data_IF_303049065921
#
_entry.id   IF_303049065921
#
_cell.length_a   1.000
_cell.length_b   1.000
_cell.length_c   1.000
_cell.angle_alpha   90.00
_cell.angle_beta   90.00
_cell.angle_gamma   90.00
#
_symmetry.space_group_name_H-M   'P 1'
#
loop_
_entity.id
_entity.type
_entity.pdbx_description
1 polymer ?
#
# COMPACT_ATOMS: atom_id res chain seq x y z
N UNK A 1 23.46 -12.58 -37.76
CA UNK A 1 23.50 -13.73 -37.17
C UNK A 1 24.14 -14.24 -35.81
N UNK A 2 23.79 -14.31 -34.59
CA UNK A 2 23.40 -14.89 -33.48
C UNK A 2 24.22 -13.43 -32.25
N UNK A 3 23.22 -13.27 -31.67
CA UNK A 3 23.04 -13.44 -29.87
C UNK A 3 24.55 -13.46 -29.04
N UNK A 4 25.04 -12.62 -28.10
CA UNK A 4 25.27 -12.39 -27.09
C UNK A 4 24.83 -11.62 -25.81
N UNK A 5 23.74 -11.98 -25.21
CA UNK A 5 23.76 -11.73 -23.88
C UNK A 5 23.65 -10.79 -22.99
N UNK A 6 22.57 -10.66 -23.03
CA UNK A 6 22.68 -9.40 -21.67
C UNK A 6 21.91 -10.59 -20.35
N UNK A 7 22.34 -10.38 -18.77
CA UNK A 7 22.20 -11.22 -17.87
C UNK A 7 20.63 -10.28 -17.65
N UNK A 8 19.96 -10.51 -17.13
CA UNK A 8 19.09 -10.02 -16.92
C UNK A 8 19.00 -10.43 -14.80
N UNK A 9 19.22 -9.42 -14.10
CA UNK A 9 18.81 -9.03 -12.80
C UNK A 9 17.57 -9.28 -12.51
N UNK A 10 17.34 -10.70 -11.96
CA UNK A 10 15.41 -11.34 -11.81
C UNK A 10 15.06 -10.16 -10.50
N UNK A 11 14.24 -9.28 -11.17
CA UNK A 11 13.59 -9.07 -10.36
C UNK A 11 12.19 -9.35 -10.56
N UNK A 12 12.15 -10.64 -9.49
CA UNK A 12 10.19 -11.42 -9.66
C UNK A 12 9.38 -10.92 -9.18
N UNK A 13 9.05 -9.94 -10.11
CA UNK A 13 7.16 -9.54 -10.05
C UNK A 13 6.95 -10.12 -11.06
N UNK A 14 6.21 -11.13 -11.21
CA UNK A 14 5.67 -11.46 -12.17
C UNK A 14 4.52 -12.97 -11.68
N UNK A 15 3.66 -12.98 -11.07
CA UNK A 15 2.90 -13.84 -10.92
C UNK A 15 1.51 -13.88 -12.50
N UNK A 16 1.83 -15.21 -13.23
CA UNK A 16 1.19 -15.09 -14.33
C UNK A 16 -0.04 -15.15 -14.62
N UNK A 17 -1.33 -13.88 -14.44
CA UNK A 17 -2.28 -14.54 -14.96
C UNK A 17 -2.62 -15.05 -16.12
N UNK A 18 -2.74 -16.90 -15.65
CA UNK A 18 -3.43 -17.58 -16.75
C UNK A 18 -4.68 -17.72 -16.63
N UNK A 19 -5.37 -16.98 -17.12
CA UNK A 19 -6.90 -17.36 -17.20
C UNK A 19 -7.60 -18.58 -17.65
N UNK A 20 -8.12 -19.43 -16.69
CA UNK A 20 -9.21 -20.32 -16.87
C UNK A 20 -10.34 -20.05 -16.09
N UNK A 21 -11.49 -20.06 -17.16
CA UNK A 21 -13.09 -19.45 -16.85
C UNK A 21 -13.44 -20.42 -15.49
N UNK A 22 -13.47 -19.77 -14.63
CA UNK A 22 -14.39 -19.76 -13.56
C UNK A 22 -14.32 -18.80 -12.60
N UNK A 23 -14.20 -17.11 -12.96
CA UNK A 23 -14.21 -15.99 -12.18
C UNK A 23 -15.73 -15.49 -11.52
N UNK A 24 -15.82 -16.56 -10.49
CA UNK A 24 -15.99 -15.45 -9.11
C UNK A 24 -15.34 -14.77 -9.42
N UNK A 25 -15.85 -13.03 -9.20
CA UNK A 25 -14.93 -12.19 -8.87
C UNK A 25 -14.62 -12.09 -7.14
N UNK A 26 -13.25 -12.13 -7.52
CA UNK A 26 -12.59 -12.48 -6.16
C UNK A 26 -13.37 -11.20 -5.48
N UNK A 27 -13.44 -11.61 -3.83
CA UNK A 27 -14.07 -10.41 -3.27
C UNK A 27 -13.53 -9.78 -2.51
N UNK A 28 -13.58 -8.29 -2.67
CA UNK A 28 -12.78 -7.27 -2.90
C UNK A 28 -12.76 -7.01 -0.93
N UNK A 29 -11.20 -7.55 -0.19
CA UNK A 29 -11.27 -7.80 0.84
C UNK A 29 -11.02 -6.37 1.10
N UNK A 30 -12.16 -6.12 2.09
CA UNK A 30 -12.10 -4.25 3.15
C UNK A 30 -10.91 -4.09 3.27
N UNK A 31 -10.13 -2.57 3.39
CA UNK A 31 -8.72 -2.26 3.67
C UNK A 31 -7.97 -2.33 5.07
N UNK A 32 -9.59 -2.02 6.06
CA UNK A 32 -9.24 -1.79 7.17
C UNK A 32 -8.77 -2.87 7.85
N UNK A 33 -9.30 -4.66 6.86
CA UNK A 33 -9.46 -5.05 7.75
C UNK A 33 -7.44 -5.98 7.36
N UNK A 34 -7.39 -5.86 5.79
CA UNK A 34 -6.12 -5.58 5.63
C UNK A 34 -5.18 -5.21 6.21
N UNK A 35 -5.21 -4.23 6.88
CA UNK A 35 -4.05 -3.39 7.84
C UNK A 35 -4.37 -3.82 8.92
N UNK A 36 -5.52 -4.37 9.77
CA UNK A 36 -5.12 -5.86 10.80
C UNK A 36 -4.77 -6.54 10.74
N UNK A 37 -4.50 -7.42 9.75
CA UNK A 37 -4.07 -8.36 10.40
C UNK A 37 -2.77 -8.78 9.46
N UNK A 38 -2.02 -9.63 10.22
CA UNK A 38 -0.30 -9.53 9.95
C UNK A 38 -0.21 -11.64 9.58
N UNK A 39 0.14 -11.77 8.83
CA UNK A 39 -0.03 -12.78 7.98
C UNK A 39 1.22 -13.76 8.63
N UNK A 40 1.73 -14.94 8.92
CA UNK A 40 2.94 -14.87 9.66
C UNK A 40 2.90 -16.73 9.02
N UNK A 41 3.24 -17.02 7.92
CA UNK A 41 3.19 -18.61 7.34
C UNK A 41 4.46 -18.80 6.49
N UNK A 42 4.60 -20.61 6.86
CA UNK A 42 6.21 -20.93 6.38
C UNK A 42 5.45 -21.95 5.25
N UNK A 43 4.66 -21.69 4.29
CA UNK A 43 4.36 -22.82 3.20
C UNK A 43 2.92 -22.01 2.66
N UNK A 44 2.80 -22.01 1.31
CA UNK A 44 2.20 -21.90 0.19
C UNK A 44 1.15 -22.12 0.90
N UNK A 45 0.65 -23.68 1.19
CA UNK A 45 -0.65 -24.10 1.81
C UNK A 45 -1.24 -23.01 2.93
N UNK A 46 -0.39 -22.81 3.68
CA UNK A 46 -0.62 -22.25 4.99
C UNK A 46 -0.96 -20.59 4.44
N UNK A 47 -0.28 -20.04 3.90
CA UNK A 47 -0.62 -19.13 2.71
C UNK A 47 -2.41 -18.69 1.86
N UNK A 48 -2.58 -19.94 1.66
CA UNK A 48 -3.64 -20.01 0.74
C UNK A 48 -4.81 -19.97 1.84
N UNK A 49 -4.80 -20.93 3.16
CA UNK A 49 -5.74 -20.77 3.78
C UNK A 49 -5.52 -19.44 4.79
N UNK A 50 -4.56 -18.80 5.23
CA UNK A 50 -4.63 -17.69 5.78
C UNK A 50 -5.88 -16.78 4.94
N UNK A 51 -5.62 -16.73 3.47
CA UNK A 51 -6.50 -16.00 2.80
C UNK A 51 -8.19 -16.21 2.97
N UNK A 52 -8.29 -17.59 3.33
CA UNK A 52 -9.58 -18.52 3.31
C UNK A 52 -9.97 -17.78 4.83
N UNK A 53 -9.23 -17.89 5.87
CA UNK A 53 -9.46 -16.88 7.63
C UNK A 53 -9.95 -15.50 6.92
N UNK A 54 -9.33 -15.30 6.00
CA UNK A 54 -9.35 -13.31 6.06
C UNK A 54 -11.05 -13.34 4.79
N UNK A 55 -10.83 -14.17 4.37
CA UNK A 55 -11.94 -13.99 3.63
C UNK A 55 -13.71 -14.24 4.49
N UNK A 56 -13.48 -14.78 5.43
CA UNK A 56 -14.31 -15.16 6.71
C UNK A 56 -14.49 -14.37 7.20
N UNK A 57 -13.55 -13.31 7.51
CA UNK A 57 -13.53 -12.17 8.35
C UNK A 57 -13.76 -10.85 7.54
N UNK A 58 -13.51 -11.03 6.45
CA UNK A 58 -14.35 -9.70 5.44
C UNK A 58 -15.83 -10.26 5.15
N UNK A 59 -16.58 -11.10 6.01
CA UNK A 59 -18.08 -10.75 6.09
C UNK A 59 -18.48 -9.92 7.05
N UNK A 60 -17.52 -9.61 8.15
CA UNK A 60 -18.08 -8.51 9.17
C UNK A 60 -18.36 -7.17 8.56
N UNK A 61 -19.15 -6.65 9.51
CA UNK A 61 -19.28 -4.96 8.31
C UNK A 61 -18.66 -4.05 8.41
N UNK A 62 -17.93 -2.81 7.77
CA UNK A 62 -16.98 -1.92 7.29
C UNK A 62 -16.89 -1.15 8.42
N UNK A 63 -17.57 -0.63 9.39
CA UNK A 63 -18.08 -0.04 10.18
C UNK A 63 -17.00 -0.68 11.74
N UNK A 64 -17.12 -1.93 11.58
CA UNK A 64 -16.26 -2.57 12.68
C UNK A 64 -14.57 -2.85 12.29
N UNK A 65 -14.81 -3.16 11.25
CA UNK A 65 -13.72 -3.19 10.49
C UNK A 65 -12.75 -1.87 10.79
N UNK A 66 -13.68 -0.41 10.30
CA UNK A 66 -12.93 0.76 10.87
C UNK A 66 -12.64 1.11 11.54
N UNK A 67 -13.43 0.81 13.25
CA UNK A 67 -13.05 1.16 14.06
C UNK A 67 -11.93 0.16 14.73
N UNK A 68 -12.18 -0.98 14.72
CA UNK A 68 -11.01 -1.81 15.78
C UNK A 68 -9.88 -1.61 14.81
N UNK A 69 -9.61 -1.33 13.43
CA UNK A 69 -8.61 -1.04 12.79
C UNK A 69 -8.16 0.32 13.18
N UNK A 70 -8.43 1.27 13.31
CA UNK A 70 -8.65 3.05 13.82
C UNK A 70 -7.91 3.14 15.18
N UNK A 71 -8.92 2.10 16.18
CA UNK A 71 -7.97 1.39 17.68
C UNK A 71 -6.59 1.18 17.59
N UNK A 72 -6.28 0.71 16.64
CA UNK A 72 -5.10 -0.20 16.36
C UNK A 72 -5.16 -1.57 17.21
N UNK A 73 -6.51 -1.84 16.96
CA UNK A 73 -5.90 -3.84 16.93
C UNK A 73 -5.34 -3.90 15.88
N UNK A 74 -4.61 -5.69 16.59
CA UNK A 74 -3.93 -6.07 15.69
C UNK A 74 -4.36 -7.50 15.48
N UNK A 75 -4.22 -8.28 14.80
CA UNK A 75 -4.90 -9.83 14.50
C UNK A 75 -3.98 -10.95 13.48
N UNK A 76 -2.95 -11.63 14.28
CA UNK A 76 -2.13 -12.34 13.38
C UNK A 76 -2.16 -13.82 13.23
N UNK A 77 -2.66 -13.83 11.79
CA UNK A 77 -2.47 -15.38 11.48
C UNK A 77 -1.34 -15.94 11.51
N UNK A 78 -1.04 -17.28 11.80
CA UNK A 78 0.37 -17.78 12.28
C UNK A 78 0.10 -18.93 11.79
N UNK A 79 1.24 -19.82 11.64
CA UNK A 79 0.92 -21.63 11.14
C UNK A 79 1.46 -22.41 12.34
N UNK A 80 2.35 -22.07 13.04
CA UNK A 80 3.02 -22.13 13.97
C UNK A 80 2.24 -21.85 15.59
N UNK A 81 2.77 -22.43 16.84
CA UNK A 81 1.89 -22.22 17.61
C UNK A 81 2.23 -20.49 18.68
N UNK A 82 1.09 -20.14 18.84
CA UNK A 82 1.25 -19.04 19.42
C UNK A 82 2.29 -18.88 20.67
N UNK A 83 2.85 -19.54 20.71
CA UNK A 83 4.00 -19.01 22.35
C UNK A 83 5.13 -19.25 21.36
N UNK A 84 5.44 -19.37 19.67
CA UNK A 84 6.36 -19.43 19.51
C UNK A 84 6.33 -17.62 18.99
N UNK A 85 4.92 -17.05 18.81
CA UNK A 85 5.01 -16.02 18.50
C UNK A 85 5.64 -14.92 19.67
N UNK A 86 6.53 -13.69 19.01
CA UNK A 86 7.03 -12.74 19.95
C UNK A 86 6.11 -11.90 20.77
N UNK A 87 5.03 -11.83 20.77
CA UNK A 87 4.41 -11.42 21.39
C UNK A 87 3.44 -12.12 22.89
N UNK A 88 3.37 -13.30 22.08
CA UNK A 88 2.62 -14.17 23.18
C UNK A 88 3.89 -15.23 23.61
N UNK A 89 4.81 -15.33 23.38
CA UNK A 89 6.26 -16.01 23.92
C UNK A 89 6.03 -16.16 25.62
N UNK A 90 5.70 -15.02 26.29
CA UNK A 90 5.43 -15.22 27.79
C UNK A 90 4.42 -15.82 28.05
N UNK A 91 3.26 -16.73 27.95
CA UNK A 91 2.37 -17.90 27.91
C UNK A 91 2.83 -19.20 27.89
N UNK A 92 4.39 -19.29 27.57
CA UNK A 92 4.97 -20.66 27.17
C UNK A 92 4.93 -21.57 28.39
N UNK A 93 4.06 -22.62 28.22
CA UNK A 93 4.12 -23.54 29.55
C UNK A 93 3.27 -23.17 30.81
N UNK A 94 2.34 -22.23 30.09
CA UNK A 94 1.43 -21.72 31.12
C UNK A 94 0.03 -21.60 30.94
N UNK A 95 -0.66 -22.35 31.59
CA UNK A 95 -2.42 -22.64 31.20
C UNK A 95 -3.51 -21.54 32.03
N UNK A 96 -4.08 -21.63 30.57
CA UNK A 96 -5.32 -20.31 30.77
C UNK A 96 -6.21 -20.84 32.38
N UNK A 97 -6.62 -19.62 32.28
CA UNK A 97 -7.89 -19.49 33.09
C UNK A 97 -9.12 -20.52 32.44
N UNK A 98 -9.69 -21.22 32.85
CA UNK A 98 -10.46 -22.28 32.27
C UNK A 98 -10.35 -23.11 31.38
N UNK A 99 -9.03 -23.67 31.42
CA UNK A 99 -8.45 -25.11 30.64
C UNK A 99 -7.77 -25.70 31.39
N UNK A 100 -7.73 -27.08 30.54
CA UNK A 100 -7.06 -28.01 31.22
C UNK A 100 -5.60 -28.36 30.41
N UNK A 101 -5.45 -27.85 29.06
CA UNK A 101 -4.04 -27.70 28.13
C UNK A 101 -3.72 -26.23 28.08
N UNK A 102 -2.22 -26.26 27.78
CA UNK A 102 -1.21 -25.31 28.09
C UNK A 102 -1.52 -24.27 26.93
N UNK A 103 -0.98 -22.97 26.78
CA UNK A 103 -1.40 -21.99 26.16
C UNK A 103 -0.48 -22.63 24.46
N UNK A 104 0.37 -23.42 24.56
CA UNK A 104 1.23 -24.02 24.18
C UNK A 104 0.69 -24.98 22.84
N UNK A 105 -0.67 -24.95 23.08
CA UNK A 105 -1.85 -26.10 22.52
C UNK A 105 -3.08 -25.36 22.00
N UNK A 106 -3.05 -24.23 22.25
CA UNK A 106 -4.20 -23.54 22.37
C UNK A 106 -4.41 -22.91 20.99
N UNK A 107 -5.16 -22.92 20.06
CA UNK A 107 -4.62 -22.47 18.54
C UNK A 107 -5.39 -20.54 18.47
N UNK A 108 -5.50 -20.10 19.95
CA UNK A 108 -5.92 -18.60 19.36
C UNK A 108 -6.37 -17.89 20.96
N UNK A 109 -6.05 -16.57 20.88
CA UNK A 109 -6.22 -15.54 22.12
C UNK A 109 -7.16 -14.38 21.19
N UNK A 110 -7.74 -13.91 21.97
CA UNK A 110 -8.75 -12.60 22.05
C UNK A 110 -7.95 -11.97 22.93
N UNK A 111 -7.66 -10.76 22.68
CA UNK A 111 -7.18 -9.67 23.06
C UNK A 111 -6.92 -7.74 22.44
N UNK A 112 -5.78 -7.15 22.83
CA UNK A 112 -5.55 -6.13 22.29
C UNK A 112 -4.49 -6.38 21.08
N UNK A 113 -3.60 -7.53 20.99
CA UNK A 113 -3.08 -8.69 20.19
C UNK A 113 -3.69 -9.67 20.15
N UNK A 114 -4.45 -9.84 18.94
CA UNK A 114 -5.43 -11.48 18.81
C UNK A 114 -4.35 -12.08 17.94
N UNK A 115 -4.62 -13.69 18.09
CA UNK A 115 -3.99 -14.24 17.21
C UNK A 115 -5.28 -15.35 16.76
N UNK A 116 -4.90 -15.87 15.90
CA UNK A 116 -5.46 -17.18 15.32
C UNK A 116 -4.56 -17.88 14.66
N UNK A 117 -4.78 -19.18 15.18
CA UNK A 117 -3.68 -20.57 13.92
C UNK A 117 -4.50 -20.81 12.34
N UNK A 118 -3.81 -20.86 11.92
CA UNK A 118 -3.68 -20.91 10.40
C UNK A 118 -4.44 -22.60 10.34
N UNK A 119 -5.59 -23.03 9.85
CA UNK A 119 -5.49 -24.32 9.83
C UNK A 119 -6.19 -25.02 10.83
N UNK A 120 -6.64 -24.02 11.86
CA UNK A 120 -7.48 -24.54 13.39
C UNK A 120 -8.90 -23.84 13.29
N UNK A 121 -9.54 -23.40 11.79
CA UNK A 121 -10.85 -22.43 11.95
C UNK A 121 -11.56 -23.59 11.99
N UNK A 122 -11.92 -24.35 11.95
CA UNK A 122 -12.97 -25.66 12.25
C UNK A 122 -13.19 -26.25 13.71
N UNK A 123 -14.36 -26.48 14.53
CA UNK A 123 -14.76 -26.82 15.61
C UNK A 123 -13.79 -28.23 15.74
N UNK A 124 -13.02 -28.49 16.69
CA UNK A 124 -13.02 -29.56 17.20
C UNK A 124 -11.16 -29.53 16.62
N UNK A 125 -10.54 -28.37 16.28
CA UNK A 125 -9.06 -28.26 16.28
C UNK A 125 -8.60 -28.08 17.07
N UNK A 126 -8.59 -28.54 18.32
CA UNK A 126 -8.13 -27.90 19.70
C UNK A 126 -8.98 -26.85 20.32
N UNK A 127 -9.77 -26.22 20.03
CA UNK A 127 -10.96 -25.24 20.54
C UNK A 127 -12.57 -25.79 20.12
N UNK A 128 -13.43 -25.04 20.71
CA UNK A 128 -15.12 -25.63 20.90
C UNK A 128 -15.74 -24.23 19.79
N UNK A 129 -14.79 -23.53 19.74
CA UNK A 129 -15.94 -22.41 18.55
C UNK A 129 -16.61 -22.85 17.47
N UNK A 130 -17.67 -21.99 16.89
CA UNK A 130 -17.70 -22.61 15.70
C UNK A 130 -17.10 -22.19 14.25
N UNK A 131 -15.86 -20.80 14.39
CA UNK A 131 -15.07 -20.50 13.70
C UNK A 131 -13.99 -19.53 14.53
N UNK A 132 -12.78 -20.59 14.60
CA UNK A 132 -11.47 -19.56 15.29
C UNK A 132 -11.22 -18.16 15.14
N UNK A 133 -11.05 -17.90 14.26
CA UNK A 133 -10.57 -16.61 13.64
C UNK A 133 -11.92 -15.11 14.06
N UNK A 134 -13.43 -15.89 13.72
CA UNK A 134 -13.97 -15.46 14.14
C UNK A 134 -14.63 -14.97 15.80
N UNK A 135 -14.83 -16.15 16.67
CA UNK A 135 -14.27 -16.22 17.72
C UNK A 135 -13.39 -15.41 18.11
N UNK A 136 -12.22 -15.02 18.12
CA UNK A 136 -10.87 -14.74 18.58
C UNK A 136 -11.35 -13.10 18.01
N UNK A 137 -11.94 -12.76 16.88
CA UNK A 137 -12.43 -11.39 16.37
C UNK A 137 -13.25 -10.70 17.13
N UNK A 138 -13.85 -11.73 17.47
CA UNK A 138 -15.46 -10.69 18.50
C UNK A 138 -14.75 -10.53 19.94
N UNK A 139 -14.00 -11.06 20.38
CA UNK A 139 -13.79 -10.61 21.85
C UNK A 139 -12.46 -9.23 21.52
N UNK A 140 -12.16 -8.68 20.12
CA UNK A 140 -11.51 -7.73 19.79
C UNK A 140 -12.71 -6.68 19.73
N UNK A 141 -13.53 -7.09 18.83
CA UNK A 141 -14.98 -5.88 18.60
C UNK A 141 -15.38 -6.04 20.27
N UNK A 142 -15.10 -6.78 21.18
CA UNK A 142 -15.77 -6.55 22.26
C UNK A 142 -15.27 -5.35 22.98
N UNK A 143 -14.49 -5.60 23.23
CA UNK A 143 -13.53 -4.69 23.10
C UNK A 143 -13.39 -3.17 22.94
N UNK A 144 -13.26 -3.04 21.32
CA UNK A 144 -12.25 -2.12 21.22
C UNK A 144 -13.10 -0.91 20.59
N UNK A 145 -14.13 -1.75 19.97
CA UNK A 145 -15.06 -1.21 18.61
C UNK A 145 -15.65 0.64 19.33
N UNK A 146 -16.33 0.61 20.55
CA UNK A 146 -17.32 1.42 21.12
C UNK A 146 -16.60 1.95 22.26
N UNK A 147 -15.48 1.40 23.01
CA UNK A 147 -14.74 2.61 23.88
C UNK A 147 -15.00 1.24 25.24
N UNK A 148 -16.07 0.78 25.16
CA UNK A 148 -16.41 -0.20 27.02
C UNK A 148 -16.42 -1.45 26.11
N UNK A 149 -16.50 -2.52 27.37
CA UNK A 149 -16.73 -3.78 27.07
C UNK A 149 -18.22 -3.63 26.68
N UNK A 150 -18.61 -3.95 25.15
CA UNK A 150 -20.00 -4.52 25.04
C UNK A 150 -20.99 -5.44 25.87
N UNK A 151 -20.34 -6.62 25.87
CA UNK A 151 -20.56 -7.42 26.36
C UNK A 151 -20.98 -7.89 27.88
N UNK A 152 -20.37 -6.52 28.48
CA UNK A 152 -20.69 -5.80 30.00
C UNK A 152 -21.61 -4.92 30.39
N UNK A 153 -22.28 -4.54 29.02
CA UNK A 153 -23.19 -3.44 29.22
C UNK A 153 -24.64 -4.54 29.66
N UNK A 154 -25.46 -3.53 30.51
CA UNK A 154 -26.62 -4.12 31.21
C UNK A 154 -27.88 -4.94 30.69
N UNK A 155 -27.45 -3.72 28.89
CA UNK A 155 -28.05 -4.41 27.41
C UNK A 155 -27.83 -5.88 27.04
N UNK A 156 -26.68 -6.22 26.93
CA UNK A 156 -26.13 -7.71 26.43
C UNK A 156 -26.20 -8.71 27.30
N UNK A 157 -26.30 -8.39 28.67
CA UNK A 157 -26.45 -8.89 29.82
C UNK A 157 -27.56 -9.64 29.70
N UNK A 158 -28.64 -8.99 29.67
CA UNK A 158 -30.03 -8.94 29.56
C UNK A 158 -30.39 -10.01 28.49
N UNK A 159 -29.59 -9.64 27.41
CA UNK A 159 -29.89 -10.52 26.36
C UNK A 159 -29.43 -11.91 26.37
N UNK A 160 -28.16 -12.35 26.90
CA UNK A 160 -27.48 -13.41 27.16
C UNK A 160 -28.26 -14.16 28.36
N UNK A 161 -28.96 -13.15 29.46
CA UNK A 161 -29.66 -14.03 30.15
C UNK A 161 -30.67 -14.64 29.23
N UNK A 162 -31.09 -14.41 28.62
CA UNK A 162 -32.89 -14.25 28.62
C UNK A 162 -32.78 -15.67 27.49
N UNK A 163 -31.09 -16.10 26.13
CA UNK A 163 -31.03 -16.53 25.43
C UNK A 163 -30.18 -17.60 25.50
N UNK A 164 -29.20 -17.45 26.90
CA UNK A 164 -27.96 -18.74 27.03
C UNK A 164 -28.35 -19.99 26.64
N UNK A 165 -29.45 -20.56 27.79
CA UNK A 165 -30.20 -21.74 27.40
C UNK A 165 -30.84 -22.46 26.13
N UNK A 166 -31.49 -21.03 25.70
CA UNK A 166 -31.79 -21.58 24.02
C UNK A 166 -30.58 -22.05 22.57
N UNK A 167 -29.79 -20.74 23.27
CA UNK A 167 -28.08 -21.38 21.81
C UNK A 167 -27.60 -22.43 22.22
N UNK A 168 -27.16 -22.61 23.67
CA UNK A 168 -26.34 -23.45 24.48
C UNK A 168 -27.19 -24.67 24.94
N UNK A 169 -27.76 -24.71 25.22
CA UNK A 169 -28.38 -25.48 26.34
C UNK A 169 -28.35 -27.37 26.39
N UNK A 170 -28.07 -27.42 24.94
CA UNK A 170 -27.74 -28.72 24.42
C UNK A 170 -26.38 -29.01 24.02
N UNK A 171 -25.92 -27.91 24.67
CA UNK A 171 -23.81 -27.94 23.97
C UNK A 171 -23.03 -28.69 25.44
N UNK A 172 -22.55 -29.38 25.29
CA UNK A 172 -21.69 -29.91 26.50
C UNK A 172 -20.94 -29.04 26.86
N UNK A 173 -20.52 -27.47 26.67
CA UNK A 173 -19.80 -26.13 27.24
C UNK A 173 -21.07 -25.20 27.23
N UNK A 174 -21.84 -25.79 27.89
CA UNK A 174 -22.88 -24.76 28.00
C UNK A 174 -22.52 -23.78 29.08
N UNK A 175 -21.89 -24.14 29.88
CA UNK A 175 -21.17 -22.91 31.74
C UNK A 175 -20.34 -22.67 31.17
N UNK A 176 -19.33 -22.44 29.70
CA UNK A 176 -18.55 -21.95 29.33
C UNK A 176 -18.81 -20.69 29.25
N UNK A 177 -20.47 -20.59 28.46
CA UNK A 177 -20.81 -19.24 27.99
C UNK A 177 -21.84 -18.68 29.03
N UNK A 178 -21.83 -19.22 30.68
CA UNK A 178 -21.95 -18.32 31.34
C UNK A 178 -21.48 -16.81 31.45
N UNK A 179 -19.77 -16.59 30.79
CA UNK A 179 -18.67 -16.19 30.56
C UNK A 179 -19.31 -15.32 29.35
N UNK A 180 -19.34 -13.49 29.89
CA UNK A 180 -20.62 -13.13 28.87
C UNK A 180 -19.88 -12.58 27.79
N UNK A 181 -18.37 -12.26 28.09
CA UNK A 181 -17.26 -12.41 26.63
C UNK A 181 -17.27 -13.15 25.69
N UNK A 182 -17.13 -14.30 26.49
CA UNK A 182 -17.06 -15.88 25.12
C UNK A 182 -18.71 -16.33 24.61
N UNK A 183 -19.80 -15.72 25.27
CA UNK A 183 -21.12 -15.31 24.86
C UNK A 183 -21.33 -14.18 23.21
N UNK A 184 -20.56 -13.50 23.76
CA UNK A 184 -20.71 -12.27 22.74
C UNK A 184 -19.47 -12.75 21.53
N UNK A 185 -18.32 -13.46 21.76
CA UNK A 185 -17.49 -14.21 20.86
C UNK A 185 -17.50 -14.47 19.81
N UNK A 186 -18.69 -15.77 20.83
CA UNK A 186 -18.95 -17.25 20.15
C UNK A 186 -20.66 -16.39 19.18
N UNK A 187 -21.56 -15.73 19.52
CA UNK A 187 -22.53 -15.34 19.21
C UNK A 187 -22.19 -14.52 17.82
N UNK A 188 -21.12 -13.69 17.65
CA UNK A 188 -20.69 -13.06 17.17
C UNK A 188 -20.08 -13.66 16.01
N UNK A 189 -19.28 -14.89 15.94
CA UNK A 189 -19.13 -15.46 15.18
C UNK A 189 -19.70 -16.27 14.34
N UNK A 190 -21.47 -16.78 15.13
CA UNK A 190 -22.58 -17.24 14.46
C UNK A 190 -22.92 -16.57 13.32
N UNK A 191 -23.09 -15.13 13.98
CA UNK A 191 -23.99 -14.40 13.30
C UNK A 191 -23.03 -13.97 11.75
N UNK A 192 -21.42 -13.88 11.95
CA UNK A 192 -20.62 -13.37 10.62
C UNK A 192 -20.23 -14.72 10.04
N UNK A 193 -20.44 -16.18 10.36
CA UNK A 193 -19.96 -16.75 9.88
C UNK A 193 -20.40 -17.52 8.11
N UNK A 194 -21.44 -17.99 8.22
CA UNK A 194 -22.55 -17.80 6.86
C UNK A 194 -24.09 -17.86 7.27
N UNK A 195 -24.87 -18.26 6.21
CA UNK A 195 -26.15 -18.24 6.41
C UNK A 195 -26.88 -19.32 7.42
N UNK A 196 -25.89 -20.46 7.38
CA UNK A 196 -26.46 -21.76 8.08
C UNK A 196 -26.15 -21.30 9.66
N UNK A 197 -25.45 -20.76 10.33
CA UNK A 197 -24.97 -20.40 11.75
C UNK A 197 -25.68 -19.08 12.12
N UNK A 198 -26.27 -17.98 11.18
CA UNK A 198 -26.90 -17.00 11.30
C UNK A 198 -28.42 -17.13 11.08
N UNK A 199 -28.61 -18.37 10.19
CA UNK A 199 -30.08 -19.14 10.76
C UNK A 199 -30.21 -19.65 11.77
N UNK A 200 -29.82 -20.51 12.46
CA UNK A 200 -29.50 -21.25 13.43
C UNK A 200 -29.46 -19.73 15.00
N UNK A 201 -28.64 -19.02 15.06
CA UNK A 201 -28.87 -17.53 16.21
C UNK A 201 -30.24 -17.08 15.62
N UNK A 202 -30.67 -17.15 14.78
CA UNK A 202 -32.18 -16.20 14.76
C UNK A 202 -33.07 -17.15 14.59
N UNK A 203 -33.15 -18.75 14.83
CA UNK A 203 -33.43 -19.74 15.74
C UNK A 203 -34.23 -20.15 16.55
N UNK A 204 -32.82 -19.92 17.34
CA UNK A 204 -32.68 -19.83 18.93
C UNK A 204 -32.09 -18.68 20.03
N UNK A 205 -32.06 -17.67 19.72
CA UNK A 205 -31.69 -16.66 19.96
C UNK A 205 -32.10 -15.34 19.25
N UNK A 206 -33.10 -14.89 18.90
CA UNK A 206 -33.39 -13.77 18.22
C UNK A 206 -33.58 -12.69 18.59
N UNK A 207 -33.23 -12.56 20.07
CA UNK A 207 -32.69 -10.54 20.34
C UNK A 207 -31.67 -11.36 20.73
N UNK A 208 -30.47 -12.04 20.55
CA UNK A 208 -28.97 -11.98 20.21
C UNK A 208 -28.69 -11.61 18.64
N UNK A 209 -29.43 -12.33 17.93
CA UNK A 209 -29.21 -11.88 16.49
C UNK A 209 -30.06 -10.44 16.16
N UNK A 210 -30.85 -9.55 17.04
CA UNK A 210 -31.46 -8.70 16.47
C UNK A 210 -30.46 -7.71 17.18
N UNK A 211 -29.71 -8.26 18.36
CA UNK A 211 -28.62 -6.98 18.84
C UNK A 211 -27.47 -6.93 17.77
N UNK A 212 -26.90 -7.99 17.12
CA UNK A 212 -26.10 -7.88 15.90
C UNK A 212 -26.68 -7.31 15.22
N UNK A 213 -27.75 -7.40 14.84
CA UNK A 213 -28.57 -6.40 13.29
C UNK A 213 -28.40 -5.34 13.99
N UNK A 214 -28.13 -4.57 14.73
CA UNK A 214 -28.41 -3.09 15.42
C UNK A 214 -26.45 -2.64 15.47
N UNK A 215 -26.26 -3.50 15.88
CA UNK A 215 -24.96 -3.38 16.29
C UNK A 215 -23.86 -2.15 15.82
N UNK A 216 -23.82 -2.61 14.72
CA UNK A 216 -22.85 -1.94 13.69
C UNK A 216 -23.80 -0.12 13.58
N UNK A 217 -24.88 -0.02 13.08
CA UNK A 217 -25.58 0.84 13.17
C UNK A 217 -25.14 2.10 14.19
N UNK A 218 -25.50 1.23 15.78
CA UNK A 218 -25.05 2.10 16.80
C UNK A 218 -23.74 2.51 17.36
N UNK A 219 -22.83 2.36 15.99
CA UNK A 219 -21.15 2.55 16.18
C UNK A 219 -21.20 3.99 16.28
N UNK A 220 -20.35 4.88 16.55
CA UNK A 220 -19.91 6.19 16.32
C UNK A 220 -18.48 6.74 16.37
N UNK A 221 -18.31 7.18 15.09
CA UNK A 221 -16.88 7.20 14.99
C UNK A 221 -16.44 9.01 15.55
N UNK A 222 -15.27 9.22 15.86
CA UNK A 222 -14.92 10.06 16.24
C UNK A 222 -13.82 10.92 15.29
N UNK A 223 -14.91 12.07 14.53
CA UNK A 223 -13.66 12.37 13.35
C UNK A 223 -12.61 13.42 13.63
N UNK A 224 -13.00 15.05 12.75
CA UNK A 224 -11.87 15.94 13.67
C UNK A 224 -12.30 16.21 15.48
N UNK A 225 -11.11 16.71 15.97
CA UNK A 225 -11.34 17.03 17.04
C UNK A 225 -10.44 18.66 17.22
N UNK A 226 -10.54 19.77 17.71
CA UNK A 226 -10.27 21.07 18.01
C UNK A 226 -10.09 21.06 19.56
N UNK A 227 -9.51 22.00 19.71
CA UNK A 227 -9.82 22.83 20.84
C UNK A 227 -11.80 22.80 21.93
N UNK A 228 -12.39 23.23 20.50
CA UNK A 228 -13.76 23.99 20.69
C UNK A 228 -14.57 22.71 20.63
N UNK A 229 -14.25 22.07 19.07
CA UNK A 229 -15.47 21.27 18.48
C UNK A 229 -14.90 19.90 18.29
N UNK A 230 -16.10 19.17 18.36
CA UNK A 230 -15.95 18.13 17.88
C UNK A 230 -17.11 17.46 16.84
N UNK A 231 -16.32 16.59 15.64
CA UNK A 231 -17.04 16.21 14.66
C UNK A 231 -17.75 14.81 15.05
N UNK A 232 -18.65 14.35 15.12
CA UNK A 232 -19.13 13.07 14.73
C UNK A 232 -19.72 12.50 14.03
N UNK A 233 -19.41 10.85 13.24
CA UNK A 233 -20.06 10.62 12.33
C UNK A 233 -20.67 9.18 12.30
N UNK A 234 -21.53 8.16 11.93
CA UNK A 234 -22.27 7.04 12.09
C UNK A 234 -22.52 6.56 10.52
N UNK A 235 -23.06 5.59 10.37
CA UNK A 235 -23.52 4.68 9.11
C UNK A 235 -25.04 5.36 9.34
N UNK A 236 -25.52 5.68 7.85
CA UNK A 236 -27.02 6.35 7.58
C UNK A 236 -27.98 4.67 8.20
N UNK A 237 -29.15 5.36 8.51
CA UNK A 237 -30.30 4.05 8.69
C UNK A 237 -31.27 4.18 7.65
N UNK A 238 -31.42 3.41 6.76
CA UNK A 238 -32.62 3.61 5.83
C UNK A 238 -33.60 3.74 6.00
N UNK A 239 -34.26 3.59 7.08
CA UNK A 239 -35.74 4.41 7.89
C UNK A 239 -35.33 5.35 8.72
N UNK A 240 -34.26 6.34 8.87
CA UNK A 240 -34.11 7.00 9.85
C UNK A 240 -34.06 8.58 8.77
N UNK A 241 -34.74 9.61 9.16
CA UNK A 241 -35.23 10.52 8.44
C UNK A 241 -34.71 11.95 9.27
N UNK A 242 -34.28 11.78 10.49
CA UNK A 242 -33.72 12.57 11.53
C UNK A 242 -32.87 12.34 12.28
N UNK A 243 -31.27 12.80 12.95
CA UNK A 243 -30.41 12.50 13.76
C UNK A 243 -30.82 13.41 15.28
N UNK A 244 -31.21 12.76 16.14
CA UNK A 244 -31.27 14.16 17.64
C UNK A 244 -29.87 13.67 18.31
N UNK A 245 -28.98 14.83 17.97
CA UNK A 245 -27.70 14.29 18.89
C UNK A 245 -27.17 14.76 20.27
N UNK A 246 -26.41 14.45 20.80
CA UNK A 246 -26.34 14.57 22.54
C UNK A 246 -24.66 14.85 22.87
N UNK A 247 -24.65 15.58 24.12
CA UNK A 247 -23.17 15.71 24.27
C UNK A 247 -23.79 15.97 25.85
N UNK A 248 -22.97 15.02 26.57
CA UNK A 248 -23.41 14.88 28.18
C UNK A 248 -24.94 14.66 28.67
N UNK A 249 -25.78 13.90 27.66
CA UNK A 249 -27.17 13.53 27.49
C UNK A 249 -27.75 14.82 27.04
N UNK A 250 -27.85 16.17 27.13
CA UNK A 250 -28.22 17.17 26.44
C UNK A 250 -28.59 17.17 25.20
N UNK A 251 -29.22 17.52 24.29
CA UNK A 251 -29.51 17.52 22.98
C UNK A 251 -28.64 19.01 22.30
N UNK A 252 -27.88 19.05 21.50
CA UNK A 252 -27.16 19.88 20.47
C UNK A 252 -27.86 20.22 19.72
N UNK A 253 -28.70 19.37 18.67
CA UNK A 253 -29.38 19.76 18.21
C UNK A 253 -29.83 18.19 17.15
N UNK A 254 -30.26 19.08 16.20
CA UNK A 254 -31.00 17.59 15.19
C UNK A 254 -30.20 18.16 13.80
N UNK A 255 -29.72 16.59 13.10
CA UNK A 255 -29.35 16.51 11.57
C UNK A 255 -30.10 15.52 10.62
N UNK A 256 -30.45 15.53 9.13
CA UNK A 256 -30.70 14.59 8.23
C UNK A 256 -29.62 13.80 7.90
N UNK A 257 -28.30 14.34 7.95
CA UNK A 257 -27.01 13.74 7.87
C UNK A 257 -26.66 12.97 8.54
N UNK A 258 -25.49 11.53 8.57
CA UNK A 258 -24.81 11.08 9.15
C UNK A 258 -23.32 11.25 9.45
N UNK A 259 -23.82 12.86 9.93
CA UNK A 259 -22.70 13.59 10.42
C UNK A 259 -23.35 14.50 11.38
N UNK A 260 -22.44 14.94 12.25
CA UNK A 260 -22.85 16.57 13.14
C UNK A 260 -21.24 16.83 13.34
N UNK A 261 -21.48 17.98 13.63
CA UNK A 261 -20.20 18.85 14.07
C UNK A 261 -20.63 19.84 15.05
N UNK A 262 -19.87 19.21 16.49
CA UNK A 262 -20.35 20.10 17.30
C UNK A 262 -19.28 20.96 17.84
N UNK A 263 -19.90 22.27 18.05
CA UNK A 263 -19.43 23.52 18.86
C UNK A 263 -19.62 24.19 19.91
N UNK A 264 -18.50 24.91 20.33
CA UNK A 264 -18.67 25.71 21.59
C UNK A 264 -18.26 24.67 22.67
N UNK A 265 -17.56 24.06 22.92
CA UNK A 265 -17.15 22.67 24.12
C UNK A 265 -15.60 23.75 24.49
N UNK A 266 -15.73 23.46 25.94
CA UNK A 266 -14.49 23.51 26.45
C UNK A 266 -13.15 22.61 25.87
N UNK A 267 -12.14 23.16 25.91
CA UNK A 267 -11.02 23.03 25.91
C UNK A 267 -10.45 22.09 27.14
N UNK A 268 -9.37 20.60 26.76
CA UNK A 268 -9.36 19.49 27.20
C UNK A 268 -10.00 19.11 28.11
N UNK A 269 -11.10 18.67 27.71
CA UNK A 269 -12.83 18.14 28.49
C UNK A 269 -13.03 17.31 27.50
N UNK A 270 -13.01 16.02 28.36
CA UNK A 270 -13.55 14.98 27.83
C UNK A 270 -15.16 15.20 27.81
N UNK A 271 -16.12 14.53 26.50
CA UNK A 271 -17.32 14.97 26.28
C UNK A 271 -18.03 13.57 25.93
N UNK A 272 -19.30 13.35 26.26
CA UNK A 272 -20.00 12.29 25.86
C UNK A 272 -20.77 12.21 24.74
N UNK A 273 -20.84 11.64 24.03
CA UNK A 273 -22.20 11.90 22.71
C UNK A 273 -22.68 10.65 22.49
N UNK A 274 -24.15 11.06 22.32
CA UNK A 274 -24.63 9.84 21.11
C UNK A 274 -25.53 10.65 20.42
N UNK A 275 -25.87 10.08 19.76
CA UNK A 275 -27.32 9.88 18.45
C UNK A 275 -28.25 9.07 18.57
N UNK A 276 -29.42 9.43 18.57
CA UNK A 276 -31.02 8.74 18.42
C UNK A 276 -31.37 9.14 16.78
N UNK A 277 -31.36 7.99 15.90
CA UNK A 277 -31.94 7.75 14.98
C UNK A 277 -33.63 7.63 14.97
N UNK A 278 -33.96 8.80 13.98
CA UNK A 278 -35.68 8.21 14.31
C UNK A 278 -36.36 8.46 12.55
N UNK A 279 -37.25 7.68 12.67
CA UNK A 279 -38.31 7.53 11.34
C UNK A 279 -39.26 8.88 11.23
N UNK A 280 -40.11 9.03 10.61
CA UNK A 280 -40.87 9.95 9.92
C UNK A 280 -41.90 10.46 11.07
N UNK A 281 -42.02 9.54 11.64
CA UNK A 281 -42.86 9.90 13.09
C UNK A 281 -42.80 9.90 14.34
N UNK A 282 -41.44 10.62 14.17
CA UNK A 282 -40.45 10.89 15.31
C UNK A 282 -39.78 9.68 16.52
N UNK A 283 -40.49 8.54 16.01
CA UNK A 283 -40.28 7.53 16.83
C UNK A 283 -38.45 7.09 16.52
N UNK A 284 -37.59 6.52 17.89
CA UNK A 284 -36.67 6.08 17.81
C UNK A 284 -36.01 4.98 17.31
N UNK A 285 -35.30 4.81 16.17
CA UNK A 285 -35.22 3.41 15.64
C UNK A 285 -34.19 2.48 16.84
N UNK A 286 -33.02 3.41 16.90
CA UNK A 286 -31.91 2.99 17.62
C UNK A 286 -31.42 4.52 18.58
N UNK A 287 -30.31 4.03 19.31
CA UNK A 287 -30.27 5.05 20.17
C UNK A 287 -28.18 4.35 19.97
N UNK A 288 -27.20 5.30 19.90
CA UNK A 288 -25.66 4.90 19.18
C UNK A 288 -25.33 4.13 21.24
N UNK A 289 -24.56 3.27 21.10
CA UNK A 289 -23.24 3.84 22.46
C UNK A 289 -22.97 4.78 21.74
N UNK A 290 -22.79 5.03 23.89
CA UNK A 290 -22.00 6.68 23.87
C UNK A 290 -20.36 6.80 23.60
N UNK A 291 -19.84 7.21 22.82
CA UNK A 291 -18.25 7.59 22.67
C UNK A 291 -18.07 9.12 23.27
N UNK A 292 -16.96 8.61 23.92
CA UNK A 292 -15.98 10.11 24.68
C UNK A 292 -14.98 10.15 23.53
N UNK A 293 -15.42 11.72 23.54
CA UNK A 293 -14.01 12.35 22.38
C UNK A 293 -13.39 13.43 24.09
N UNK A 294 -11.73 13.32 23.96
CA UNK A 294 -11.29 14.67 24.42
C UNK A 294 -10.97 15.76 23.62
N UNK A 295 -11.54 16.85 23.97
CA UNK A 295 -11.06 18.45 23.14
C UNK A 295 -9.43 18.42 23.59
N UNK A 296 -9.04 18.65 22.35
CA UNK A 296 -7.59 19.47 22.44
C UNK A 296 -7.11 21.00 23.24
N UNK A 297 -6.26 21.10 23.95
CA UNK A 297 -6.05 22.11 24.35
C UNK A 297 -6.12 23.43 23.38
N UNK A 298 -6.49 24.85 23.70
CA UNK A 298 -5.87 25.59 22.91
C UNK A 298 -4.63 26.04 22.12
N UNK A 299 -4.47 25.22 21.07
CA UNK A 299 -3.81 25.91 19.94
C UNK A 299 -4.64 25.21 18.87
N UNK A 300 -5.38 26.84 18.76
CA UNK A 300 -5.56 26.98 17.28
C UNK A 300 -4.95 26.11 16.13
N UNK A 301 -5.45 25.88 14.81
CA UNK A 301 -4.51 25.03 14.03
C UNK A 301 -3.40 25.82 14.19
N UNK A 302 -1.80 25.24 13.72
CA UNK A 302 -0.86 25.80 14.29
C UNK A 302 -0.58 26.88 12.97
N UNK A 303 -0.67 28.11 13.59
CA UNK A 303 -0.25 29.75 12.73
C UNK A 303 1.37 29.50 12.68
N UNK A 304 1.79 28.92 10.86
CA UNK A 304 2.60 28.67 10.10
C UNK A 304 3.24 29.36 9.03
N UNK A 305 4.27 29.98 9.32
CA UNK A 305 4.53 31.06 8.08
C UNK A 305 5.42 29.84 6.97
N UNK A 306 4.00 30.20 5.75
CA UNK A 306 4.78 29.65 4.61
C UNK A 306 4.73 29.79 3.54
N UNK A 307 4.98 31.13 3.73
CA UNK A 307 5.38 32.01 2.42
C UNK A 307 7.18 32.25 2.12
N UNK A 308 7.78 31.61 2.38
CA UNK A 308 9.01 31.13 1.96
C UNK A 308 8.94 29.76 0.83
N UNK A 309 8.03 28.56 1.60
CA UNK A 309 7.87 27.61 1.02
C UNK A 309 7.26 27.49 -0.40
N UNK A 310 6.15 28.11 -0.22
CA UNK A 310 5.23 28.98 -1.23
C UNK A 310 6.73 29.41 -2.23
N UNK A 311 7.03 30.57 -2.15
CA UNK A 311 8.23 30.91 -3.29
C UNK A 311 9.36 29.87 -3.98
N UNK A 312 9.84 28.98 -3.08
CA UNK A 312 10.44 27.91 -3.16
C UNK A 312 9.67 27.03 -4.33
N UNK A 313 8.67 26.55 -3.92
CA UNK A 313 7.53 25.99 -4.69
C UNK A 313 7.56 26.62 -6.43
N UNK A 314 7.39 28.19 -6.63
CA UNK A 314 6.86 29.11 -7.57
C UNK A 314 8.26 29.06 -8.21
N UNK A 315 9.53 28.82 -7.18
CA UNK A 315 10.70 28.74 -8.76
C UNK A 315 11.37 27.39 -9.14
N UNK A 316 10.68 26.73 -8.57
CA UNK A 316 11.10 25.17 -8.65
C UNK A 316 9.75 24.89 -10.03
N UNK A 317 8.57 25.20 -10.07
CA UNK A 317 7.58 25.07 -11.33
C UNK A 317 8.14 25.72 -12.10
N UNK A 318 8.53 27.19 -12.21
CA UNK A 318 8.33 27.92 -13.03
C UNK A 318 9.98 27.43 -14.03
N UNK A 319 10.72 26.77 -13.01
CA UNK A 319 12.28 26.09 -14.02
C UNK A 319 11.98 25.29 -14.89
N UNK A 320 10.67 24.45 -14.14
CA UNK A 320 10.43 23.04 -14.83
C UNK A 320 9.59 22.84 -16.03
N UNK A 321 8.72 24.16 -16.34
CA UNK A 321 7.65 24.45 -16.79
C UNK A 321 7.27 23.69 -18.56
N UNK A 322 9.20 23.62 -18.80
CA UNK A 322 9.34 22.56 -20.14
C UNK A 322 10.29 21.76 -19.81
N UNK A 323 10.69 20.88 -18.82
CA UNK A 323 11.51 20.15 -18.43
C UNK A 323 10.72 19.17 -17.51
N UNK A 324 11.60 17.58 -18.02
CA UNK A 324 11.53 16.75 -16.97
C UNK A 324 12.33 16.66 -15.86
N UNK A 325 11.46 16.63 -15.03
CA UNK A 325 11.90 16.97 -13.53
C UNK A 325 12.64 15.32 -12.99
N UNK A 326 13.38 15.27 -12.31
CA UNK A 326 13.92 14.22 -11.54
C UNK A 326 12.82 13.12 -10.33
N UNK A 327 12.95 12.42 -10.36
CA UNK A 327 12.23 11.96 -9.35
C UNK A 327 11.97 12.49 -7.79
N UNK A 328 13.26 12.59 -7.48
CA UNK A 328 14.02 13.14 -6.03
C UNK A 328 13.16 14.44 -5.86
N UNK A 329 13.16 15.26 -6.49
CA UNK A 329 12.46 16.70 -6.42
C UNK A 329 11.27 16.64 -6.86
N UNK A 330 10.82 15.49 -7.91
CA UNK A 330 9.29 15.66 -8.17
C UNK A 330 8.53 15.01 -6.63
N UNK A 331 9.32 14.34 -6.11
CA UNK A 331 8.26 13.83 -5.00
C UNK A 331 8.43 14.80 -3.47
N UNK A 332 9.72 15.63 -3.57
CA UNK A 332 9.74 16.77 -2.99
C UNK A 332 8.82 17.63 -2.96
N UNK A 333 8.91 18.40 -4.15
CA UNK A 333 7.55 19.36 -4.59
C UNK A 333 5.87 18.41 -4.45
N UNK A 334 5.89 17.36 -4.56
CA UNK A 334 4.32 17.20 -4.26
C UNK A 334 4.40 17.12 -2.60
N UNK A 335 5.15 16.67 -1.86
CA UNK A 335 5.35 16.55 -0.34
C UNK A 335 4.80 17.92 0.06
N UNK A 336 5.78 18.72 -0.20
CA UNK A 336 5.35 20.63 0.02
C UNK A 336 4.07 20.89 -0.89
N UNK A 337 3.50 20.71 -1.62
CA UNK A 337 2.51 21.20 -2.19
C UNK A 337 1.10 20.41 -1.00
N UNK A 338 1.21 19.27 -1.11
CA UNK A 338 0.11 18.65 -0.05
C UNK A 338 0.41 19.26 1.36
N UNK A 339 1.52 19.57 1.65
CA UNK A 339 1.31 20.15 3.21
C UNK A 339 0.90 21.26 2.97
N UNK A 340 1.47 22.35 1.94
CA UNK A 340 0.49 23.90 1.84
C UNK A 340 -0.84 23.73 1.89
N UNK A 341 -1.13 22.66 1.41
CA UNK A 341 -3.12 22.33 0.92
C UNK A 341 -3.34 22.24 2.32
N UNK A 342 -2.83 21.40 2.92
CA UNK A 342 -3.12 21.12 4.38
C UNK A 342 -3.35 21.81 5.14
N UNK A 343 -2.44 22.81 5.28
CA UNK A 343 -2.30 24.48 6.19
C UNK A 343 -3.49 25.13 5.68
N UNK A 344 -3.58 25.39 4.73
CA UNK A 344 -4.44 26.35 4.15
C UNK A 344 -6.17 25.53 3.99
N UNK A 345 -6.03 24.44 4.05
CA UNK A 345 -7.37 24.10 4.94
C UNK A 345 -8.01 23.60 6.37
N UNK A 346 -6.65 25.02 7.19
CA UNK A 346 -7.31 24.74 8.80
C UNK A 346 -6.81 23.23 9.27
N UNK A 347 -6.09 22.47 8.17
CA UNK A 347 -5.68 21.22 8.90
C UNK A 347 -4.40 21.10 10.10
N UNK A 348 -4.86 20.13 11.63
CA UNK A 348 -4.04 19.69 12.23
C UNK A 348 -3.01 19.23 12.03
N UNK A 349 -2.88 18.55 10.68
CA UNK A 349 -1.95 17.19 10.68
C UNK A 349 -1.92 17.41 8.92
N UNK A 350 -0.71 17.35 8.88
CA UNK A 350 -0.33 16.49 7.16
C UNK A 350 0.04 15.46 7.27
N UNK A 351 -0.20 14.73 6.54
CA UNK A 351 0.34 12.86 5.87
C UNK A 351 0.29 12.39 7.42
N UNK A 352 -0.33 12.29 8.30
CA UNK A 352 -0.52 11.63 9.63
C UNK A 352 0.25 12.46 11.11
N UNK A 353 1.41 13.57 10.75
CA UNK A 353 2.40 14.30 11.66
C UNK A 353 1.34 15.74 11.69
N UNK A 354 2.02 15.76 13.45
CA UNK A 354 1.14 17.49 13.64
C UNK A 354 1.71 18.85 12.56
N UNK A 355 1.02 19.59 11.74
CA UNK A 355 1.70 20.52 11.12
C UNK A 355 2.15 21.42 12.09
N UNK A 356 3.93 21.53 11.68
CA UNK A 356 4.30 22.94 12.88
C UNK A 356 5.64 23.56 11.69
N UNK A 357 5.87 24.83 12.49
CA UNK A 357 6.76 25.05 11.55
C UNK A 357 7.83 25.00 11.13
N UNK A 358 8.57 24.05 12.19
CA UNK A 358 9.97 22.72 11.68
C UNK A 358 9.55 21.89 10.55
N UNK A 359 7.70 21.68 10.26
CA UNK A 359 7.71 20.50 9.00
C UNK A 359 7.90 21.62 8.45
N UNK A 360 7.62 22.77 7.94
CA UNK A 360 7.62 23.95 6.90
C UNK A 360 9.13 23.79 6.57
N UNK A 361 9.82 24.28 7.25
CA UNK A 361 11.19 24.38 7.60
C UNK A 361 11.74 23.38 6.79
N UNK A 362 11.49 22.20 7.36
CA UNK A 362 12.28 20.47 6.97
C UNK A 362 11.91 20.64 5.47
N UNK A 363 10.52 20.87 5.16
CA UNK A 363 10.20 20.94 3.70
C UNK A 363 10.83 21.82 2.34
N UNK A 364 10.33 22.68 3.50
CA UNK A 364 11.32 24.29 2.42
C UNK A 364 13.37 23.02 1.80
N UNK A 365 13.83 23.36 2.85
CA UNK A 365 15.42 22.77 3.00
C UNK A 365 15.34 21.12 1.97
N UNK A 366 13.93 20.06 2.41
CA UNK A 366 14.34 19.13 1.38
C UNK A 366 14.13 19.57 -0.03
N UNK A 367 13.07 20.30 -0.56
CA UNK A 367 12.52 20.82 -1.63
C UNK A 367 13.96 21.53 -2.49
N UNK A 368 14.72 22.37 -1.33
CA UNK A 368 16.37 23.24 -2.59
C UNK A 368 16.79 21.83 -2.38
N UNK A 369 16.84 21.09 -1.45
CA UNK A 369 17.99 20.23 -1.82
C UNK A 369 17.58 19.09 -3.05
N UNK A 370 16.90 18.78 -2.71
CA UNK A 370 16.63 17.93 -4.44
C UNK A 370 16.78 18.54 -5.34
N UNK A 371 16.20 19.88 -5.18
CA UNK A 371 16.61 20.79 -6.53
C UNK A 371 18.01 21.28 -7.13
N UNK A 372 19.21 21.30 -5.97
CA UNK A 372 20.21 21.18 -6.05
C UNK A 372 20.62 19.98 -6.77
N UNK A 373 20.35 18.82 -6.21
CA UNK A 373 20.80 17.84 -7.03
C UNK A 373 20.55 17.95 -8.07
N UNK A 374 18.90 18.12 -8.92
CA UNK A 374 18.80 18.20 -10.03
C UNK A 374 19.29 18.49 -11.25
N UNK A 375 19.28 19.99 -10.92
CA UNK A 375 20.20 20.80 -11.49
C UNK A 375 21.86 20.24 -11.84
N UNK A 376 22.48 19.79 -10.58
CA UNK A 376 23.65 19.06 -10.82
C UNK A 376 24.03 18.09 -11.73
N UNK A 377 22.31 17.05 -11.44
CA UNK A 377 22.53 16.24 -12.63
C UNK A 377 22.67 16.59 -13.93
N UNK A 378 21.57 17.67 -14.19
CA UNK A 378 21.75 18.00 -15.45
C UNK A 378 22.64 18.58 -16.08
N UNK A 379 23.77 19.30 -15.15
CA UNK A 379 25.16 19.72 -15.74
C UNK A 379 26.11 18.34 -16.01
N UNK A 380 25.54 17.46 -14.95
CA UNK A 380 26.77 16.64 -15.81
C UNK A 380 26.17 15.90 -16.92
N UNK A 381 24.54 15.87 -17.21
CA UNK A 381 24.37 15.77 -18.75
C UNK A 381 25.22 16.22 -19.69
N UNK A 382 24.69 18.02 -19.36
CA UNK A 382 25.34 18.16 -20.41
C UNK A 382 26.78 18.52 -20.86
N UNK A 383 27.75 18.33 -19.91
CA UNK A 383 28.78 18.16 -19.88
C UNK A 383 29.37 17.06 -20.67
N UNK A 384 28.70 15.87 -20.45
CA UNK A 384 28.82 14.65 -20.99
C UNK A 384 28.26 14.58 -22.74
N UNK A 385 27.70 15.52 -22.82
CA UNK A 385 27.01 15.76 -23.86
C UNK A 385 28.08 16.15 -24.58
N UNK A 386 28.68 17.42 -24.00
CA UNK A 386 29.48 18.30 -25.10
C UNK A 386 30.92 17.20 -25.06
N UNK A 387 31.30 16.49 -23.88
CA UNK A 387 32.62 15.71 -24.33
C UNK A 387 32.09 14.31 -25.57
N UNK A 388 31.15 13.94 -25.52
CA UNK A 388 30.88 13.30 -26.67
C UNK A 388 30.76 13.49 -28.09
N UNK A 389 30.60 14.63 -28.24
CA UNK A 389 30.04 15.81 -29.33
C UNK A 389 31.80 15.95 -29.88
N UNK A 390 32.76 16.69 -28.80
CA UNK A 390 34.07 16.69 -28.77
C UNK A 390 34.60 15.28 -29.59
N UNK A 391 34.64 14.33 -28.96
CA UNK A 391 34.81 12.89 -29.29
C UNK A 391 34.94 12.42 -30.44
N UNK A 392 33.38 12.91 -30.99
CA UNK A 392 33.31 12.34 -32.36
C UNK A 392 33.13 13.22 -33.15
N UNK A 393 33.58 14.70 -32.99
CA UNK A 393 34.12 15.67 -33.99
C UNK A 393 36.12 15.06 -34.02
N UNK A 394 36.68 14.82 -32.99
CA UNK A 394 38.00 14.51 -33.00
C UNK A 394 38.29 12.77 -34.09
N UNK A 395 37.20 12.22 -33.71
CA UNK A 395 37.11 10.90 -34.79
C UNK A 395 36.47 11.19 -36.24
N UNK A 396 35.85 11.95 -36.68
CA UNK A 396 35.28 12.65 -37.61
C UNK A 396 37.02 13.18 -38.55
N UNK A 397 37.86 13.73 -37.63
CA UNK A 397 38.79 14.78 -38.26
C UNK A 397 40.06 13.71 -38.11
N UNK A 398 39.91 12.58 -37.37
CA UNK A 398 41.41 11.27 -37.68
C UNK A 398 41.17 10.38 -38.54
N UNK A 399 39.33 10.59 -39.33
CA UNK A 399 39.01 9.58 -40.35
C UNK A 399 39.86 10.30 -41.51
N UNK A 400 39.15 11.64 -41.95
CA UNK A 400 39.38 12.61 -42.78
C UNK A 400 40.97 12.34 -43.10
N UNK A 401 42.09 12.39 -41.96
CA UNK A 401 43.56 12.42 -42.09
C UNK A 401 43.52 11.23 -42.75
N UNK A 402 43.01 10.19 -42.17
CA UNK A 402 44.09 8.56 -42.65
C UNK A 402 43.37 8.65 -43.94
N UNK A 403 42.06 9.47 -44.55
CA UNK A 403 41.11 8.83 -45.89
C UNK A 403 42.27 10.15 -46.89
N UNK A 404 43.15 10.89 -46.19
CA UNK A 404 43.52 11.93 -46.80
C UNK A 404 45.02 11.20 -47.08
N UNK A 405 45.49 10.85 -46.30
CA UNK A 405 46.94 10.11 -46.17
C UNK A 405 46.53 8.80 -47.26
N UNK A 406 45.84 8.09 -47.32
CA UNK A 406 45.40 6.86 -48.32
C UNK A 406 45.26 7.27 -49.38
N UNK A 407 44.79 8.41 -49.79
CA UNK A 407 44.74 9.28 -50.81
C UNK A 407 46.02 9.69 -51.15
N UNK A 408 46.72 10.21 -50.58
CA UNK A 408 48.21 10.90 -50.71
C UNK A 408 49.18 9.37 -51.52
N UNK A 409 48.55 8.67 -50.91
CA UNK A 409 49.74 7.37 -51.25
C UNK A 409 49.01 6.61 -52.38
N UNK A 410 47.96 6.54 -52.63
CA UNK A 410 47.60 6.15 -54.03
C UNK A 410 48.09 7.11 -55.14
N UNK A 411 48.13 8.32 -54.84
CA UNK A 411 48.49 9.30 -55.86
C UNK A 411 49.82 9.40 -56.08
N UNK A 412 50.91 8.94 -55.06
CA UNK A 412 52.42 8.85 -54.97
C UNK A 412 52.68 7.35 -55.65
N UNK A 413 51.85 6.34 -55.13
CA UNK A 413 51.46 4.73 -56.18
C UNK A 413 51.57 4.99 -57.99
N UNK A 414 50.54 5.79 -58.08
CA UNK A 414 49.88 6.61 -59.38
C UNK A 414 50.79 7.04 -60.19
N UNK A 415 51.85 8.39 -59.66
CA UNK A 415 52.86 8.67 -60.16
C UNK A 415 54.11 7.76 -60.26
N UNK A 416 54.13 6.97 -59.53
CA UNK A 416 55.36 5.86 -60.01
C UNK A 416 55.41 4.60 -60.60
N UNK A 417 53.65 4.81 -60.80
CA UNK A 417 53.61 3.65 -62.21
C UNK A 417 53.28 4.33 -63.27
N UNK A 418 52.98 5.46 -63.25
CA UNK A 418 53.40 6.60 -64.30
C UNK A 418 54.56 6.51 -64.86
N UNK A 419 55.01 6.99 -64.26
CA UNK A 419 56.65 6.73 -64.37
C UNK A 419 57.38 5.42 -65.03
N UNK A 420 57.10 5.07 -63.90
CA UNK A 420 57.55 3.89 -64.99
C UNK A 420 57.05 3.27 -66.34
N UNK A 421 55.67 3.07 -66.38
CA UNK A 421 54.76 2.87 -67.65
C UNK A 421 55.84 3.91 -68.96
N UNK A 422 55.97 5.27 -68.58
CA UNK A 422 56.91 6.20 -69.49
C UNK A 422 58.01 5.80 -69.92
N UNK A 423 58.74 5.05 -68.38
CA UNK A 423 60.52 4.72 -68.79
C UNK A 423 60.10 3.01 -69.75
N UNK A 424 59.31 2.19 -69.70
CA UNK A 424 58.95 1.03 -70.21
C UNK A 424 58.71 1.11 -71.58
N UNK A 425 57.93 2.25 -71.55
CA UNK A 425 57.12 2.52 -73.54
C UNK A 425 58.93 3.12 -74.01
N UNK A 426 59.44 3.79 -73.28
CA UNK A 426 61.03 4.76 -73.94
C UNK A 426 62.07 3.16 -74.04
N UNK A 427 61.79 2.52 -73.22
CA UNK A 427 62.71 1.24 -73.62
C UNK A 427 61.84 -0.08 -74.73
N UNK A 428 60.81 -0.02 -74.74
CA UNK A 428 60.69 -0.88 -75.78
C UNK A 428 60.83 -0.41 -77.60
N UNK A 429 60.46 1.06 -76.84
CA UNK A 429 60.94 2.34 -78.23
C UNK A 429 62.39 1.71 -78.62
N UNK A 430 63.03 1.84 -77.98
CA UNK A 430 64.20 1.27 -77.80
C UNK A 430 64.57 -0.09 -78.43
N UNK A 431 64.22 -1.20 -78.07
CA UNK A 431 64.60 -2.46 -78.17
C UNK A 431 63.80 -2.92 -79.60
N UNK A 432 62.50 -2.37 -80.03
CA UNK A 432 61.75 -2.35 -80.71
C UNK A 432 62.92 -2.01 -81.87
N UNK A 433 63.49 -1.38 -81.99
CA UNK A 433 64.83 0.23 -82.46
C UNK A 433 65.69 -1.34 -82.80
N UNK A 434 66.08 -1.87 -82.17
CA UNK A 434 67.25 -2.61 -81.56
C UNK A 434 67.46 -4.16 -82.82
N UNK A 435 65.34 -4.60 -82.23
CA UNK A 435 65.25 -6.25 -83.14
C UNK A 435 64.82 -5.66 -84.66
N UNK A 436 64.32 -4.60 -84.86
CA UNK A 436 64.24 -4.43 -86.10
C UNK A 436 66.05 -4.61 -86.99
N UNK A 437 66.98 -3.70 -86.27
CA UNK A 437 68.46 -3.44 -86.77
C UNK A 437 68.70 -5.39 -86.41
N UNK A 438 68.55 -6.46 -85.81
CA UNK A 438 68.99 -7.32 -85.27
C UNK A 438 68.05 -8.07 -86.64
N UNK A 439 66.83 -8.28 -87.04
CA UNK A 439 65.95 -8.99 -87.67
C UNK A 439 66.92 -8.57 -89.17
N UNK A 440 66.27 -6.94 -89.27
CA UNK A 440 67.71 -6.92 -90.67
C UNK A 440 69.06 -7.82 -90.94
N UNK A 441 69.41 -7.72 -89.88
CA UNK A 441 70.99 -8.30 -90.49
C UNK A 441 71.01 -9.67 -89.91
N UNK A 442 69.76 -10.61 -89.42
CA UNK A 442 69.83 -11.89 -89.55
C UNK A 442 69.21 -12.60 -91.07
N UNK A 443 67.79 -11.78 -91.34
CA UNK A 443 67.56 -11.39 -92.66
C UNK A 443 68.87 -11.62 -93.69
N UNK A 444 69.73 -10.95 -93.60
CA UNK A 444 70.48 -10.62 -94.27
C UNK A 444 71.13 -11.74 -94.37
N UNK A 445 71.67 -12.32 -93.31
CA UNK A 445 72.45 -13.97 -92.95
C UNK A 445 72.32 -14.71 -93.84
N UNK A 446 70.46 -15.22 -94.00
CA UNK A 446 70.11 -16.37 -94.22
C UNK A 446 69.99 -16.19 -95.46
N UNK A 447 69.56 -15.12 -95.93
CA UNK A 447 69.47 -14.94 -97.57
C UNK A 447 71.17 -14.93 -98.12
N UNK A 448 72.16 -14.90 -97.58
CA UNK A 448 73.32 -15.02 -97.92
C UNK A 448 74.00 -16.62 -97.95
N UNK A 449 72.94 -17.54 -96.75
CA UNK A 449 73.67 -19.11 -96.76
C UNK A 449 72.63 -20.17 -98.10
N UNK A 450 71.28 -19.55 -98.44
CA UNK A 450 70.59 -20.39 -99.48
C UNK A 450 71.30 -20.22 -100.57
N UNK A 451 72.34 -19.47 -101.47
CA UNK A 451 73.00 -19.40 -102.25
C UNK A 451 73.83 -20.36 -102.38
#
# INVERSE_FOLDING_TARGET
MIRATRRASLIIIAMLLMITPLVKAQEEINPYLLNMVDIRTSSEEANQEAWQMISRMNHVENRILYETNNHGATFILADTPITEQPEFEYLKGSVPRGHTNSWDSIPGAGAYESIARIGYSDPGKGHSAINLELHEYGHVVDSFTVGVQVSETEEFRAVQNAELDSLFGDNSQRDYYNNVDEYFAEAFAMYYLNDESRSELASKAPRTLAFFDKFAHSILSVGEVTGNTVTMHWDPHEDAVEYEVFRNDESVGTTTGPNYRIEGLDTDTTYDFKVIAKDSEGKALYTSYTRSALTGSVQDPPDVDIEELEATISEVESAYEDEEMGKSLTRALQNANTYIADVNNDEYTSGGNEITQGGVDSLNASLQEAWEEDEEIKRQIEEEKQREEEERQAEEQRKAEEQAALEAKEREEAEALAEREALMSTLTKVGVGLLVIVAAFIGWMIYRKRK
#
